data_IF_946693070717
#
_entry.id   IF_946693070717
#
_cell.length_a   1.000
_cell.length_b   1.000
_cell.length_c   1.000
_cell.angle_alpha   90.00
_cell.angle_beta   90.00
_cell.angle_gamma   90.00
#
_symmetry.space_group_name_H-M   'P 1'
#
loop_
_entity.id
_entity.type
_entity.pdbx_description
1 polymer ?
#
# COMPACT_ATOMS: atom_id res chain seq x y z
N UNK A 1 -6.74 3.91 -6.50
CA UNK A 1 -6.00 4.97 -6.23
C UNK A 1 -6.00 6.28 -7.97
N UNK A 2 -5.22 7.03 -7.48
CA UNK A 2 -4.92 8.28 -8.02
C UNK A 2 -3.70 8.59 -8.45
N UNK A 3 -3.09 8.33 -9.87
CA UNK A 3 -1.82 9.28 -9.78
C UNK A 3 -1.58 10.45 -10.41
N UNK A 4 -1.45 11.56 -9.85
CA UNK A 4 -0.94 12.48 -9.84
C UNK A 4 -0.07 13.43 -10.62
N UNK A 5 0.88 12.82 -10.41
CA UNK A 5 2.49 13.24 -11.05
C UNK A 5 2.95 11.85 -11.87
N UNK A 6 4.35 12.81 -12.55
CA UNK A 6 4.80 11.44 -13.27
C UNK A 6 5.52 10.59 -12.32
N UNK A 7 5.02 9.27 -12.97
CA UNK A 7 5.86 8.18 -12.37
C UNK A 7 7.12 7.88 -12.31
N UNK A 8 7.78 8.96 -13.58
CA UNK A 8 9.83 8.61 -14.24
C UNK A 8 10.38 8.29 -13.12
N UNK A 9 10.47 9.22 -11.78
CA UNK A 9 11.05 9.12 -10.93
C UNK A 9 11.64 8.00 -10.42
N UNK A 10 9.70 7.54 -9.94
CA UNK A 10 9.96 5.81 -9.57
C UNK A 10 10.34 5.05 -10.35
N UNK A 11 9.82 5.21 -11.67
CA UNK A 11 10.70 3.75 -12.26
C UNK A 11 11.85 3.69 -12.67
N UNK A 12 12.56 5.18 -12.70
CA UNK A 12 13.96 4.65 -12.88
C UNK A 12 14.69 4.81 -11.75
N UNK A 13 14.20 4.36 -10.36
CA UNK A 13 14.56 3.95 -8.93
C UNK A 13 15.71 3.22 -9.20
N UNK A 14 17.16 3.77 -8.47
CA UNK A 14 17.83 2.76 -8.12
C UNK A 14 16.74 1.30 -6.99
N UNK A 15 17.05 0.40 -7.29
CA UNK A 15 16.24 -0.95 -6.59
C UNK A 15 17.49 -1.74 -5.98
N UNK A 16 18.82 -1.21 -5.52
CA UNK A 16 19.80 -1.63 -4.66
C UNK A 16 19.95 -3.28 -4.54
N UNK A 17 19.38 -4.26 -5.73
CA UNK A 17 19.27 -5.48 -5.51
C UNK A 17 18.43 -6.12 -5.01
N UNK A 18 17.22 -4.97 -4.26
CA UNK A 18 16.12 -5.59 -3.94
C UNK A 18 14.74 -5.69 -4.87
N UNK A 19 14.42 -7.05 -4.24
CA UNK A 19 13.28 -7.73 -5.69
C UNK A 19 12.08 -6.78 -5.67
N UNK A 20 11.56 -6.02 -4.73
CA UNK A 20 10.32 -5.13 -4.71
C UNK A 20 10.54 -4.07 -4.01
N UNK A 21 10.38 -3.16 -4.43
CA UNK A 21 10.06 -1.15 -3.19
C UNK A 21 8.61 -1.49 -3.09
N UNK A 22 8.32 -0.68 -2.30
CA UNK A 22 6.88 -0.55 -1.52
C UNK A 22 6.75 0.60 -0.42
N UNK A 23 5.76 1.16 0.18
CA UNK A 23 5.38 1.77 0.71
C UNK A 23 4.65 0.92 2.50
N UNK A 24 4.98 1.67 3.54
CA UNK A 24 4.97 0.67 4.64
C UNK A 24 3.69 0.85 4.96
N UNK A 25 2.94 -0.26 5.41
CA UNK A 25 1.51 0.39 5.80
C UNK A 25 1.64 1.20 6.93
N UNK A 26 0.77 1.93 6.72
CA UNK A 26 0.51 3.10 7.63
C UNK A 26 -0.10 2.98 9.18
N UNK A 27 -1.25 1.83 8.97
CA UNK A 27 -1.66 1.60 9.75
C UNK A 27 -1.29 0.37 11.11
N UNK A 28 -0.33 -0.24 10.00
CA UNK A 28 0.05 -1.87 10.73
C UNK A 28 0.95 -1.39 11.48
N UNK A 29 2.00 -0.36 11.07
CA UNK A 29 3.22 0.27 11.74
C UNK A 29 3.06 0.54 13.27
N UNK A 30 1.52 0.97 13.47
CA UNK A 30 1.52 1.46 14.94
C UNK A 30 0.17 0.63 15.47
N UNK A 31 -0.06 -0.75 15.20
CA UNK A 31 -0.76 -1.24 16.45
C UNK A 31 -0.06 -2.71 16.61
N UNK A 32 -0.64 -3.18 17.86
CA UNK A 32 -0.26 -4.71 17.63
C UNK A 32 -0.66 -5.27 17.17
N UNK A 33 0.36 -6.85 16.47
CA UNK A 33 0.26 -7.38 15.38
C UNK A 33 0.06 -8.82 16.49
N UNK A 34 -0.85 -10.02 15.73
CA UNK A 34 -0.62 -10.81 16.37
C UNK A 34 -0.38 -12.09 15.40
N UNK A 35 -0.14 -11.89 14.43
CA UNK A 35 -0.03 -12.73 13.35
C UNK A 35 1.59 -13.35 12.99
N UNK A 36 2.27 -14.33 12.49
CA UNK A 36 3.55 -14.72 12.51
C UNK A 36 4.58 -13.94 12.01
N UNK A 37 4.26 -12.88 11.18
CA UNK A 37 5.28 -11.51 10.44
C UNK A 37 5.34 -10.42 11.71
N UNK A 38 6.63 -10.95 12.19
CA UNK A 38 6.67 -9.71 13.55
C UNK A 38 7.16 -8.25 12.73
N UNK A 39 6.33 -7.49 13.44
CA UNK A 39 6.56 -6.23 12.98
C UNK A 39 7.35 -5.58 13.60
N UNK A 40 7.42 -5.77 14.64
CA UNK A 40 8.61 -4.91 15.62
C UNK A 40 10.13 -5.15 14.76
N UNK A 41 10.28 -5.72 14.27
CA UNK A 41 11.89 -6.28 13.39
C UNK A 41 11.46 -6.55 12.33
N UNK A 42 10.27 -6.36 11.21
CA UNK A 42 10.61 -6.76 10.06
C UNK A 42 9.33 -5.74 9.46
N UNK A 43 9.46 -4.40 9.23
CA UNK A 43 8.50 -3.41 8.55
C UNK A 43 7.20 -4.36 7.80
N UNK A 44 6.32 -3.91 7.98
CA UNK A 44 5.11 -4.62 6.87
C UNK A 44 4.59 -3.54 5.69
N UNK A 45 4.52 -3.88 4.55
CA UNK A 45 4.37 -3.12 3.48
C UNK A 45 3.00 -2.96 2.90
N UNK A 46 2.10 -2.21 2.80
CA UNK A 46 1.10 -2.22 1.96
C UNK A 46 1.30 -2.45 0.39
N UNK A 47 0.45 -3.31 0.14
CA UNK A 47 0.26 -4.10 -1.34
C UNK A 47 -0.45 -3.58 -2.22
N UNK A 48 -0.99 -2.30 -2.55
CA UNK A 48 -1.63 -1.25 -3.50
C UNK A 48 -0.49 -1.19 -4.12
N UNK A 49 0.42 -0.65 -3.83
CA UNK A 49 1.03 -0.34 -5.04
C UNK A 49 2.92 -0.76 -4.85
N UNK A 50 3.22 -1.42 -5.63
CA UNK A 50 4.61 -2.20 -5.56
C UNK A 50 5.43 -1.54 -7.08
N UNK A 51 6.78 -1.42 -6.77
CA UNK A 51 7.47 -1.43 -8.04
C UNK A 51 8.72 -2.74 -7.78
N UNK A 52 8.24 -3.74 -9.06
CA UNK A 52 9.02 -5.06 -8.87
C UNK A 52 10.24 -5.16 -10.02
N UNK A 53 11.21 -5.36 -9.40
CA UNK A 53 12.56 -5.82 -10.48
C UNK A 53 11.90 -7.34 -11.10
N UNK A 54 11.58 -7.40 -12.35
CA UNK A 54 11.26 -8.39 -13.46
C UNK A 54 12.38 -9.49 -13.37
N UNK A 55 13.08 -9.36 -13.48
CA UNK A 55 14.61 -9.98 -13.39
C UNK A 55 14.95 -10.82 -12.03
N UNK A 56 14.72 -10.42 -10.99
CA UNK A 56 15.11 -10.41 -9.60
C UNK A 56 13.65 -11.47 -9.66
N UNK A 57 12.71 -11.58 -9.89
CA UNK A 57 11.27 -12.19 -9.62
C UNK A 57 11.05 -13.56 -10.68
N UNK A 58 12.02 -13.36 -11.97
CA UNK A 58 12.40 -14.91 -12.53
C UNK A 58 13.07 -15.26 -11.72
N UNK A 59 14.39 -15.11 -11.32
CA UNK A 59 15.85 -15.62 -11.48
C UNK A 59 15.49 -16.24 -9.61
N UNK A 60 14.65 -15.69 -8.78
CA UNK A 60 14.24 -16.43 -7.73
C UNK A 60 13.40 -16.91 -7.30
N UNK A 61 12.14 -17.09 -8.61
CA UNK A 61 11.02 -17.95 -9.07
C UNK A 61 9.87 -17.28 -7.95
N UNK A 62 9.92 -15.97 -7.59
CA UNK A 62 9.14 -15.16 -6.62
C UNK A 62 7.97 -15.58 -6.66
N UNK A 63 7.29 -15.61 -8.10
CA UNK A 63 6.03 -16.71 -8.25
C UNK A 63 5.36 -17.28 -7.69
N UNK A 64 6.39 -18.46 -7.85
CA UNK A 64 6.35 -19.89 -7.29
C UNK A 64 6.06 -19.48 -5.63
N UNK A 65 7.23 -18.78 -5.00
CA UNK A 65 7.13 -18.74 -3.32
C UNK A 65 5.50 -18.10 -3.03
N UNK A 66 5.52 -17.13 -3.70
CA UNK A 66 3.81 -16.49 -3.01
C UNK A 66 2.75 -17.46 -3.29
N UNK A 67 2.87 -18.32 -4.26
CA UNK A 67 2.10 -19.48 -4.71
C UNK A 67 2.26 -20.77 -3.14
N UNK A 68 3.09 -20.94 -3.20
CA UNK A 68 3.44 -21.78 -1.72
C UNK A 68 2.93 -21.31 -0.20
N UNK A 69 3.16 -19.83 -0.49
CA UNK A 69 2.87 -19.20 1.31
C UNK A 69 1.79 -19.20 1.40
N UNK A 70 0.53 -18.37 -0.31
CA UNK A 70 -0.79 -18.55 0.04
C UNK A 70 -1.20 -20.00 -0.20
N UNK A 71 -0.67 -21.03 -0.72
CA UNK A 71 -1.20 -22.45 0.32
C UNK A 71 -1.10 -22.69 1.77
N UNK A 72 -0.10 -22.23 2.09
CA UNK A 72 0.38 -22.73 3.33
C UNK A 72 -0.56 -21.79 4.26
N UNK A 73 -0.99 -20.50 4.20
CA UNK A 73 -1.27 -19.40 5.25
C UNK A 73 -2.52 -19.73 4.99
N UNK A 74 -3.39 -20.72 3.90
CA UNK A 74 -4.55 -20.34 3.42
C UNK A 74 -5.60 -18.91 4.07
N UNK A 75 -6.60 -19.23 4.87
CA UNK A 75 -7.56 -18.42 4.91
C UNK A 75 -7.39 -17.21 6.11
N UNK A 76 -6.49 -17.86 7.11
CA UNK A 76 -6.36 -17.55 7.91
C UNK A 76 -5.42 -16.33 8.01
N UNK A 77 -5.01 -15.28 7.54
CA UNK A 77 -4.37 -14.49 6.89
C UNK A 77 -5.53 -13.31 6.56
N UNK A 78 -5.38 -11.95 7.48
CA UNK A 78 -6.30 -11.15 7.67
C UNK A 78 -6.23 -9.87 6.72
N UNK A 79 -5.14 -9.90 5.50
CA UNK A 79 -4.94 -9.10 4.67
C UNK A 79 -4.24 -9.82 3.38
N UNK A 80 -5.22 -10.99 3.33
CA UNK A 80 -4.78 -11.74 1.76
C UNK A 80 -3.79 -11.78 1.48
N UNK A 81 -3.52 -11.44 -0.15
CA UNK A 81 -2.19 -11.21 -0.93
C UNK A 81 -1.10 -10.60 -0.01
N UNK A 82 -1.57 -8.96 0.51
CA UNK A 82 -0.52 -8.52 1.42
C UNK A 82 0.21 -9.35 2.16
N UNK A 83 -0.47 -9.89 3.11
CA UNK A 83 0.31 -11.24 4.19
C UNK A 83 0.96 -12.05 3.32
N UNK A 84 0.74 -12.66 2.25
CA UNK A 84 1.59 -13.13 1.22
C UNK A 84 2.92 -12.92 0.74
N UNK A 85 2.74 -11.78 0.32
CA UNK A 85 3.75 -10.55 -0.25
C UNK A 85 4.74 -10.07 0.76
N UNK A 86 4.04 -9.73 2.12
CA UNK A 86 4.62 -9.85 3.72
C UNK A 86 6.01 -10.73 4.18
N UNK A 87 5.09 -11.82 3.83
CA UNK A 87 5.86 -13.74 4.48
C UNK A 87 7.17 -13.69 3.42
N UNK A 88 7.04 -13.82 2.13
CA UNK A 88 8.22 -13.93 0.63
C UNK A 88 9.05 -13.04 0.95
N UNK A 89 8.75 -11.20 1.13
CA UNK A 89 9.67 -10.59 1.17
C UNK A 89 10.32 -10.35 2.83
N UNK A 90 9.50 -9.94 3.48
CA UNK A 90 10.32 -9.94 4.86
C UNK A 90 10.84 -8.29 5.04
N UNK A 91 12.20 -8.78 5.23
CA UNK A 91 12.92 -7.99 5.60
C UNK A 91 13.88 -7.76 4.18
N UNK A 92 13.06 -8.56 2.61
CA UNK A 92 13.73 -8.15 1.25
C UNK A 92 13.25 -7.20 0.75
N UNK A 93 13.11 -5.81 1.06
CA UNK A 93 12.39 -4.81 0.02
C UNK A 93 12.77 -3.69 0.30
N UNK A 94 12.61 -2.62 -0.42
CA UNK A 94 13.03 -1.44 -0.08
C UNK A 94 12.36 -0.59 -0.21
N UNK A 95 12.34 -0.08 0.97
CA UNK A 95 11.08 1.19 1.46
C UNK A 95 11.52 2.42 0.88
N UNK A 96 9.75 2.80 0.02
CA UNK A 96 9.71 4.16 -0.66
C UNK A 96 9.34 5.09 0.56
N UNK A 97 9.31 6.19 -0.13
CA UNK A 97 8.84 7.89 0.69
C UNK A 97 6.87 7.46 0.61
N UNK A 98 6.24 7.37 1.66
CA UNK A 98 4.70 7.54 2.21
C UNK A 98 4.17 8.22 0.74
N UNK A 99 4.83 9.26 0.72
CA UNK A 99 3.89 9.97 -0.80
C UNK A 99 3.70 9.19 -1.76
N UNK A 100 4.10 8.17 -2.20
CA UNK A 100 4.19 6.97 -3.70
C UNK A 100 2.82 6.02 -3.23
N UNK A 101 2.73 6.15 -2.10
CA UNK A 101 1.51 5.34 -1.87
C UNK A 101 0.41 6.08 -0.37
N UNK A 102 0.54 6.75 -0.09
CA UNK A 102 -0.07 7.56 0.52
C UNK A 102 -2.13 7.05 0.86
N UNK A 103 -1.78 6.55 2.03
CA UNK A 103 -3.15 6.09 2.49
C UNK A 103 -4.17 6.38 2.87
N UNK A 104 -5.05 6.63 2.55
CA UNK A 104 -6.03 8.13 2.92
C UNK A 104 -6.71 7.42 3.79
N UNK A 105 -7.06 6.01 4.59
CA UNK A 105 -8.05 5.20 5.40
C UNK A 105 -6.86 5.35 7.26
N UNK A 106 -5.80 5.73 6.44
CA UNK A 106 -4.88 5.78 7.49
C UNK A 106 -4.83 6.71 8.45
N UNK A 107 -4.93 8.05 8.09
CA UNK A 107 -6.04 9.18 8.08
C UNK A 107 -6.97 9.57 9.22
N UNK A 108 -7.93 8.79 8.23
CA UNK A 108 -9.20 8.41 9.20
C UNK A 108 -8.87 7.73 10.30
N UNK A 109 -8.21 6.61 10.17
CA UNK A 109 -8.12 5.75 11.56
C UNK A 109 -7.33 6.81 12.48
N UNK A 110 -6.56 7.29 12.43
CA UNK A 110 -6.04 8.13 13.44
C UNK A 110 -6.99 9.08 13.92
N UNK A 111 -7.23 10.11 12.91
CA UNK A 111 -8.73 10.99 13.53
C UNK A 111 -9.49 10.23 14.56
N UNK A 112 -9.98 9.63 14.24
CA UNK A 112 -11.25 8.58 14.92
C UNK A 112 -10.69 8.15 16.03
N UNK A 113 -9.27 8.86 16.48
CA UNK A 113 -8.60 8.16 17.86
C UNK A 113 -8.13 9.16 18.50
N UNK A 114 -7.96 10.47 18.00
CA UNK A 114 -7.52 11.45 18.15
C UNK A 114 -6.09 11.53 18.56
N UNK A 115 -5.40 10.76 17.37
CA UNK A 115 -4.12 10.39 17.05
C UNK A 115 -3.79 10.83 15.86
N UNK A 116 -4.37 12.29 15.37
CA UNK A 116 -3.87 12.31 14.04
C UNK A 116 -2.60 13.42 13.21
N UNK A 117 -1.97 13.63 14.51
CA UNK A 117 -0.46 13.88 14.63
C UNK A 117 0.61 12.77 14.21
N UNK A 118 -0.30 11.65 14.57
CA UNK A 118 0.60 10.00 14.42
C UNK A 118 0.53 9.85 12.74
N UNK A 119 -0.55 10.54 11.93
CA UNK A 119 -0.36 10.64 10.37
C UNK A 119 -1.57 11.57 9.71
N UNK A 120 -1.00 13.00 9.88
CA UNK A 120 -1.58 14.08 9.60
C UNK A 120 -2.12 13.73 7.85
N UNK A 121 -3.13 14.53 7.46
CA UNK A 121 -2.92 14.82 5.87
C UNK A 121 -1.81 15.79 5.17
N UNK A 122 -1.02 15.87 4.36
CA UNK A 122 -0.32 16.61 3.50
C UNK A 122 -1.25 17.35 3.30
N UNK A 123 -0.50 18.92 3.68
CA UNK A 123 -0.84 19.99 2.69
C UNK A 123 -0.85 20.19 1.47
N UNK A 124 0.49 19.41 0.71
CA UNK A 124 0.41 19.16 -0.72
C UNK A 124 -0.39 17.88 -1.33
N UNK A 125 -1.17 17.71 -2.66
CA UNK A 125 -1.07 16.72 -3.15
C UNK A 125 -0.09 15.45 -3.25
N UNK A 126 0.08 14.34 -2.76
CA UNK A 126 0.79 13.38 -2.83
C UNK A 126 0.57 12.83 -4.53
N UNK A 127 2.02 12.48 -5.12
CA UNK A 127 2.56 11.64 -6.40
C UNK A 127 1.29 10.57 -6.54
N UNK A 128 0.78 9.54 -5.48
CA UNK A 128 -0.09 8.56 -5.60
C UNK A 128 -0.90 8.54 -3.97
N UNK A 129 -2.21 8.67 -4.49
CA UNK A 129 -2.93 8.74 -3.61
C UNK A 129 -3.83 7.02 -3.61
N UNK A 130 -3.77 6.68 -2.34
CA UNK A 130 -4.56 5.05 -2.35
C UNK A 130 -5.79 4.65 -1.34
N UNK A 131 -6.93 5.74 -1.91
CA UNK A 131 -7.91 5.48 -1.43
C UNK A 131 -8.51 4.00 -0.49
N UNK A 132 -7.93 3.53 0.78
CA UNK A 132 -7.60 2.51 1.18
C UNK A 132 -8.95 1.89 2.23
N UNK A 133 -9.15 1.06 2.69
CA UNK A 133 -10.53 1.00 3.27
C UNK A 133 -11.81 0.53 2.74
N UNK A 134 -12.83 0.80 2.97
CA UNK A 134 -14.40 0.79 2.72
C UNK A 134 -14.81 2.00 2.48
N UNK A 135 -14.22 2.77 2.76
CA UNK A 135 -14.77 4.50 2.61
C UNK A 135 -13.60 4.93 0.89
N UNK A 136 -14.63 4.60 -0.37
CA UNK A 136 -14.13 5.17 -1.56
C UNK A 136 -15.01 6.16 -1.99
N UNK A 137 -14.10 7.00 -2.67
CA UNK A 137 -15.06 8.37 -3.44
C UNK A 137 -15.97 7.96 -3.84
N UNK A 138 -16.26 7.36 -4.43
CA UNK A 138 -17.55 6.84 -5.12
C UNK A 138 -18.87 6.40 -4.72
N UNK A 139 -19.01 6.85 -3.39
CA UNK A 139 -19.39 5.56 -2.32
C UNK A 139 -20.09 7.07 -1.05
N UNK A 140 -21.27 7.48 -1.24
CA UNK A 140 -21.76 8.61 -0.87
C UNK A 140 -21.89 8.87 0.76
N UNK A 141 -21.90 7.92 1.26
CA UNK A 141 -21.76 7.46 2.82
C UNK A 141 -20.86 7.87 3.93
N UNK A 142 -19.81 8.11 2.91
CA UNK A 142 -18.25 7.72 4.23
C UNK A 142 -18.06 9.43 3.96
N UNK A 143 -18.32 10.18 5.06
CA UNK A 143 -17.81 11.46 5.78
C UNK A 143 -16.63 12.05 5.35
N UNK A 144 -15.98 12.73 5.69
CA UNK A 144 -14.22 13.16 4.67
C UNK A 144 -13.68 12.32 4.22
N UNK A 145 -13.07 11.60 3.05
CA UNK A 145 -12.11 11.16 2.37
C UNK A 145 -10.81 12.06 2.30
N UNK A 146 -9.79 12.04 2.28
CA UNK A 146 -8.64 12.86 1.95
C UNK A 146 -8.45 13.06 0.52
N UNK A 147 -8.57 14.69 -0.09
CA UNK A 147 -8.23 14.32 -1.72
C UNK A 147 -9.47 13.31 -2.39
N UNK A 148 -10.39 13.99 -1.74
CA UNK A 148 -11.83 12.97 -2.70
C UNK A 148 -11.72 14.16 -4.17
N UNK A 149 -11.81 15.25 -4.12
CA UNK A 149 -11.83 16.23 -4.96
C UNK A 149 -10.54 15.95 -5.74
N UNK A 150 -9.91 15.45 -5.37
CA UNK A 150 -9.03 14.61 -6.62
C UNK A 150 -8.89 13.86 -7.48
N UNK A 151 -9.86 13.08 -6.90
CA UNK A 151 -10.44 11.42 -7.33
C UNK A 151 -11.46 12.14 -8.64
N UNK A 152 -12.23 13.20 -8.03
CA UNK A 152 -13.49 13.39 -9.32
C UNK A 152 -12.69 14.27 -10.38
N UNK A 153 -11.57 14.63 -10.14
CA UNK A 153 -10.56 15.67 -11.08
C UNK A 153 -9.94 14.62 -12.35
N UNK A 154 -9.81 13.22 -12.18
CA UNK A 154 -9.72 12.22 -12.71
C UNK A 154 -11.15 11.39 -13.19
N UNK A 155 -12.18 10.94 -12.64
CA UNK A 155 -13.23 10.17 -13.27
C UNK A 155 -13.39 10.90 -14.10
N UNK A 156 -13.37 10.25 -15.45
CA UNK A 156 -14.35 10.35 -16.54
C UNK A 156 -15.57 9.09 -16.72
N UNK A 157 -16.69 10.07 -16.48
CA UNK A 157 -17.92 9.24 -16.78
C UNK A 157 -18.23 8.27 -17.67
N UNK A 158 -17.42 8.28 -19.45
CA UNK A 158 -17.31 7.40 -20.43
C UNK A 158 -16.71 6.12 -19.97
N UNK A 159 -15.94 5.75 -18.46
CA UNK A 159 -14.92 5.01 -18.57
C UNK A 159 -16.10 3.66 -18.63
N UNK A 160 -15.96 2.14 -18.92
CA UNK A 160 -17.03 1.04 -18.90
C UNK A 160 -17.20 0.90 -17.37
N UNK A 161 -18.16 1.23 -16.71
CA UNK A 161 -18.21 0.32 -15.85
C UNK A 161 -18.53 -0.95 -15.57
N UNK A 162 -17.56 -1.95 -14.75
CA UNK A 162 -17.23 -2.92 -14.79
C UNK A 162 -18.33 -3.46 -13.96
#
# INVERSE_FOLDING_TARGET
MVVTQSLHDLLNLDMRGYPVAAVQDSVLAHIEWKYPIDLHTTPYFNSGMLLADLVQWREHNIAVQLLKTAACLNEAVPYGNQCFLNTVFQKNWLQLEESWNFQTGAVEYFQKRNLSEVFPKPDTVPPVIHYTTRAKPWLCDYGEIPFIEVYWQYYCADWPKA
#
